data_IF_052401321811
#
_entry.id   IF_052401321811
#
_cell.length_a   1.000
_cell.length_b   1.000
_cell.length_c   1.000
_cell.angle_alpha   90.00
_cell.angle_beta   90.00
_cell.angle_gamma   90.00
#
_symmetry.space_group_name_H-M   'P 1'
#
loop_
_entity.id
_entity.type
_entity.pdbx_description
1 polymer ?
#
# COMPACT_ATOMS: atom_id res chain seq x y z
N UNK A 1 40.16 32.95 13.60
CA UNK A 1 40.28 31.80 12.31
C UNK A 1 40.52 32.44 11.04
N UNK A 2 41.29 32.32 10.25
CA UNK A 2 42.20 33.28 9.76
C UNK A 2 41.01 33.62 8.46
N UNK A 3 40.66 34.69 7.75
CA UNK A 3 40.26 35.03 6.46
C UNK A 3 40.53 34.04 5.68
N UNK A 4 41.84 33.54 4.90
CA UNK A 4 41.66 32.89 4.15
C UNK A 4 41.20 31.25 4.20
N UNK A 5 41.03 30.85 5.46
CA UNK A 5 40.64 29.73 5.67
C UNK A 5 39.28 29.23 5.50
N UNK A 6 38.44 30.89 5.73
CA UNK A 6 36.58 30.60 5.58
C UNK A 6 36.58 30.93 4.19
N UNK A 7 37.38 32.05 3.46
CA UNK A 7 36.98 31.90 1.81
C UNK A 7 37.77 30.49 0.87
N UNK A 8 38.41 29.54 1.82
CA UNK A 8 38.98 28.44 1.48
C UNK A 8 37.49 27.51 1.68
N UNK A 9 36.92 27.49 2.85
CA UNK A 9 36.03 26.71 2.95
C UNK A 9 34.58 26.92 2.31
N UNK A 10 34.23 28.03 2.36
CA UNK A 10 33.12 28.78 1.30
C UNK A 10 33.15 28.36 -0.06
N UNK A 11 34.64 28.23 -0.50
CA UNK A 11 34.89 27.89 -1.79
C UNK A 11 34.51 26.04 -2.13
N UNK A 12 34.86 25.47 -1.17
CA UNK A 12 34.55 24.50 -1.01
C UNK A 12 33.32 24.04 -0.94
N UNK A 13 32.96 24.66 -0.07
CA UNK A 13 31.25 24.21 -0.08
C UNK A 13 30.32 24.98 -1.15
N UNK A 14 31.05 25.98 -1.99
CA UNK A 14 30.01 26.36 -3.67
C UNK A 14 30.49 25.20 -4.28
N UNK A 15 31.71 24.42 -4.36
CA UNK A 15 32.03 23.35 -5.43
C UNK A 15 31.30 22.01 -5.16
N UNK A 16 30.86 21.63 -3.85
CA UNK A 16 30.11 21.10 -3.61
C UNK A 16 28.87 21.07 -3.67
N UNK A 17 28.25 22.46 -3.47
CA UNK A 17 27.00 22.25 -3.77
C UNK A 17 26.70 22.39 -5.24
N UNK A 18 28.03 22.89 -6.36
CA UNK A 18 28.02 22.98 -7.22
C UNK A 18 27.61 21.56 -7.97
N UNK A 19 28.85 20.37 -7.77
CA UNK A 19 28.63 19.45 -7.73
C UNK A 19 27.56 18.84 -7.78
N UNK A 20 26.52 18.55 -6.26
CA UNK A 20 25.62 18.02 -6.16
C UNK A 20 24.42 18.59 -7.17
N UNK A 21 24.80 19.56 -7.56
CA UNK A 21 23.47 20.09 -8.46
C UNK A 21 23.43 19.36 -10.35
N UNK A 22 25.23 18.33 -10.27
CA UNK A 22 25.16 18.00 -11.38
C UNK A 22 25.11 16.91 -12.05
N UNK A 23 24.12 16.33 -11.08
CA UNK A 23 23.87 14.26 -11.21
C UNK A 23 22.26 14.48 -10.72
N UNK A 24 21.88 14.88 -11.96
CA UNK A 24 20.58 14.64 -12.64
C UNK A 24 20.61 13.32 -13.30
N UNK A 25 20.07 12.36 -13.07
CA UNK A 25 20.32 11.34 -14.02
C UNK A 25 19.63 11.41 -15.12
N UNK A 26 20.46 11.04 -16.20
CA UNK A 26 20.20 11.23 -17.51
C UNK A 26 18.68 10.14 -17.89
N UNK A 27 18.38 9.30 -17.43
CA UNK A 27 17.38 8.18 -17.62
C UNK A 27 16.22 8.63 -17.27
N UNK A 28 15.82 9.93 -16.38
CA UNK A 28 14.45 10.34 -16.47
C UNK A 28 14.63 11.93 -16.83
N UNK A 29 14.99 12.09 -17.85
CA UNK A 29 14.71 13.32 -19.22
C UNK A 29 15.27 13.07 -20.09
N UNK A 30 14.21 13.40 -21.12
CA UNK A 30 14.19 13.19 -22.59
C UNK A 30 13.94 14.62 -22.94
N UNK A 31 15.20 14.73 -23.91
CA UNK A 31 15.11 15.82 -24.37
C UNK A 31 15.58 15.58 -25.98
N UNK A 32 14.12 15.61 -26.55
CA UNK A 32 13.42 16.07 -27.87
C UNK A 32 13.87 17.28 -28.92
N UNK A 33 15.13 17.28 -29.65
CA UNK A 33 15.68 18.03 -30.60
C UNK A 33 14.50 17.73 -31.59
N UNK A 34 13.57 18.67 -31.95
CA UNK A 34 12.87 18.92 -33.71
C UNK A 34 14.11 19.23 -34.12
N UNK A 35 14.97 18.60 -35.26
CA UNK A 35 15.79 18.77 -36.33
C UNK A 35 17.10 17.40 -36.03
N UNK A 36 17.02 17.15 -37.25
CA UNK A 36 17.44 15.35 -37.66
C UNK A 36 18.67 15.50 -37.22
N UNK A 37 19.66 14.72 -36.69
CA UNK A 37 20.94 14.07 -36.63
C UNK A 37 22.02 14.59 -35.15
N UNK A 38 22.28 13.90 -34.33
CA UNK A 38 22.94 13.55 -33.41
C UNK A 38 23.24 13.81 -32.34
N UNK A 39 22.82 13.40 -31.16
CA UNK A 39 22.33 13.38 -29.53
C UNK A 39 23.62 14.49 -29.35
N UNK A 40 23.67 15.39 -28.97
CA UNK A 40 24.81 16.54 -28.56
C UNK A 40 24.18 16.39 -26.76
N UNK A 41 25.41 15.91 -26.21
CA UNK A 41 25.37 15.84 -24.65
C UNK A 41 24.53 17.24 -24.23
N UNK A 42 23.49 17.56 -23.57
CA UNK A 42 22.85 18.27 -23.23
C UNK A 42 23.27 19.24 -21.98
N UNK A 43 23.68 20.56 -21.29
CA UNK A 43 24.22 20.62 -20.46
C UNK A 43 22.85 21.32 -19.75
N UNK A 44 21.92 21.21 -19.70
CA UNK A 44 20.61 21.42 -18.98
C UNK A 44 20.20 20.91 -17.69
N UNK A 45 20.35 21.91 -17.12
CA UNK A 45 19.93 22.09 -15.34
C UNK A 45 18.53 22.02 -15.06
N UNK A 46 17.94 20.91 -14.73
CA UNK A 46 16.77 20.66 -13.94
C UNK A 46 16.94 20.94 -12.63
N UNK A 47 16.02 21.69 -12.13
CA UNK A 47 15.49 21.43 -10.42
C UNK A 47 14.62 21.37 -10.22
N UNK A 48 14.07 20.18 -9.62
CA UNK A 48 12.38 19.33 -9.07
C UNK A 48 12.15 19.83 -7.78
N UNK A 49 10.83 20.51 -7.77
CA UNK A 49 10.16 20.56 -6.88
C UNK A 49 9.34 19.90 -6.34
N UNK A 50 8.93 18.78 -4.81
CA UNK A 50 7.70 18.74 -5.22
C UNK A 50 6.59 19.69 -3.28
N UNK A 51 5.60 19.21 -3.71
CA UNK A 51 4.93 19.82 -3.06
C UNK A 51 4.83 19.01 -1.68
N UNK A 52 4.70 20.03 -0.39
CA UNK A 52 4.89 19.26 0.76
C UNK A 52 3.57 18.58 1.39
N UNK A 53 2.99 19.54 1.34
CA UNK A 53 1.59 19.24 1.40
C UNK A 53 0.29 20.08 0.65
N UNK A 54 -0.75 18.80 0.00
CA UNK A 54 -1.90 18.61 -0.41
C UNK A 54 -2.47 20.29 -0.63
N UNK A 55 -2.42 20.74 -2.15
CA UNK A 55 -2.81 21.44 -2.05
C UNK A 55 -2.33 23.15 -1.37
N UNK A 56 -1.18 23.23 -0.85
CA UNK A 56 -0.55 24.09 0.11
C UNK A 56 0.11 24.95 -1.02
N UNK A 57 0.70 24.44 -2.16
CA UNK A 57 2.01 25.11 -2.51
C UNK A 57 3.14 25.28 -1.96
N UNK A 58 3.60 24.46 -0.54
CA UNK A 58 4.56 24.45 -0.25
C UNK A 58 5.54 23.90 -1.15
N UNK A 59 6.53 24.08 -1.88
CA UNK A 59 7.09 23.31 -2.95
C UNK A 59 8.12 23.16 -1.64
N UNK A 60 9.09 21.65 -1.66
CA UNK A 60 10.32 21.80 -1.65
C UNK A 60 11.30 21.19 -2.79
N UNK A 61 12.33 21.57 -3.04
CA UNK A 61 13.45 21.67 -4.17
C UNK A 61 13.89 19.58 -3.40
N UNK A 62 14.20 18.99 -4.18
CA UNK A 62 14.51 17.41 -3.64
C UNK A 62 15.70 17.10 -5.12
N UNK A 63 16.22 15.99 -4.36
CA UNK A 63 17.20 15.08 -5.11
C UNK A 63 16.61 13.89 -6.13
N UNK A 64 17.17 13.68 -7.40
CA UNK A 64 16.82 12.40 -7.65
C UNK A 64 16.66 11.03 -7.23
N UNK A 65 16.58 10.90 -5.84
CA UNK A 65 16.54 9.52 -4.92
C UNK A 65 14.16 9.95 -4.75
N UNK A 66 14.09 11.48 -4.80
CA UNK A 66 13.19 11.72 -4.72
C UNK A 66 11.80 11.85 -6.12
N UNK A 67 12.63 11.29 -6.90
CA UNK A 67 11.49 11.29 -8.22
C UNK A 67 10.69 10.66 -7.86
N UNK A 68 9.68 11.98 -8.61
CA UNK A 68 7.66 11.23 -8.18
C UNK A 68 7.30 10.13 -9.10
N UNK A 69 7.34 9.04 -9.00
CA UNK A 69 6.96 7.86 -9.62
C UNK A 69 5.14 7.63 -8.81
N UNK A 70 4.80 8.19 -7.97
CA UNK A 70 3.50 8.01 -7.50
C UNK A 70 3.19 8.80 -6.34
N UNK A 71 1.78 9.48 -6.60
CA UNK A 71 1.13 10.80 -5.95
C UNK A 71 1.47 11.99 -6.17
N UNK A 72 2.25 12.35 -7.52
CA UNK A 72 2.37 13.53 -8.10
C UNK A 72 1.75 13.93 -9.03
N UNK A 73 1.64 14.99 -9.70
CA UNK A 73 1.08 15.57 -10.51
C UNK A 73 2.05 16.80 -11.31
N UNK A 74 2.55 16.19 -12.19
CA UNK A 74 3.10 17.44 -12.78
C UNK A 74 2.11 18.93 -13.27
N UNK A 75 2.90 20.06 -12.49
CA UNK A 75 2.22 21.38 -12.50
C UNK A 75 2.84 21.90 -13.92
N UNK A 76 1.76 21.65 -14.82
CA UNK A 76 2.29 22.65 -15.45
C UNK A 76 2.53 24.34 -15.66
N UNK A 77 1.43 25.05 -15.04
CA UNK A 77 1.55 26.37 -14.47
C UNK A 77 2.63 26.52 -13.85
N UNK A 78 3.57 25.97 -13.16
CA UNK A 78 4.40 26.76 -12.15
C UNK A 78 5.67 26.19 -12.52
N UNK A 79 5.74 25.01 -13.88
CA UNK A 79 7.28 24.45 -14.41
C UNK A 79 7.68 25.07 -15.75
N UNK A 80 8.53 25.90 -15.38
CA UNK A 80 9.14 26.71 -16.56
C UNK A 80 10.95 26.27 -17.19
N UNK A 81 11.24 26.77 -17.79
CA UNK A 81 12.57 27.26 -18.45
C UNK A 81 12.96 28.48 -18.65
N UNK A 82 14.28 28.73 -18.15
CA UNK A 82 14.55 30.43 -18.35
C UNK A 82 14.92 31.25 -19.42
N UNK A 83 15.39 29.72 -20.51
CA UNK A 83 15.14 30.86 -22.26
C UNK A 83 14.56 30.16 -22.92
N UNK A 84 13.12 29.70 -22.71
CA UNK A 84 12.34 29.33 -23.63
C UNK A 84 11.86 28.15 -23.91
N UNK A 85 13.18 26.72 -23.39
CA UNK A 85 12.71 25.47 -23.54
C UNK A 85 11.22 25.21 -23.19
N UNK A 86 10.27 24.13 -23.75
CA UNK A 86 8.95 23.71 -23.15
C UNK A 86 9.08 22.21 -22.23
N UNK A 87 8.43 22.28 -21.81
CA UNK A 87 8.39 21.41 -20.51
C UNK A 87 6.95 20.42 -20.63
N UNK A 88 7.28 19.33 -20.67
CA UNK A 88 6.11 18.71 -20.33
C UNK A 88 6.55 16.98 -19.24
N UNK A 89 5.47 16.24 -19.25
CA UNK A 89 5.47 14.92 -18.42
C UNK A 89 4.87 13.89 -19.25
N UNK A 90 5.89 12.97 -18.94
CA UNK A 90 5.21 11.61 -19.73
C UNK A 90 4.95 10.65 -18.78
N UNK A 91 3.70 10.58 -18.34
CA UNK A 91 2.88 9.76 -16.94
C UNK A 91 3.24 8.20 -17.23
N UNK A 92 3.60 7.91 -18.53
CA UNK A 92 3.73 6.18 -18.64
C UNK A 92 5.30 6.14 -18.00
N UNK A 93 6.06 6.68 -18.76
CA UNK A 93 7.33 6.05 -18.50
C UNK A 93 8.02 7.38 -17.39
N UNK A 94 7.30 8.03 -17.27
CA UNK A 94 7.44 8.93 -15.69
C UNK A 94 8.84 9.42 -15.93
N UNK A 95 8.91 10.10 -16.90
CA UNK A 95 9.88 11.12 -17.92
C UNK A 95 9.35 12.51 -17.53
N UNK A 96 10.79 13.45 -17.47
CA UNK A 96 10.42 15.45 -17.86
C UNK A 96 11.08 14.96 -19.98
N UNK A 97 10.09 15.44 -20.45
CA UNK A 97 10.44 15.62 -21.79
C UNK A 97 10.53 17.08 -21.82
N UNK A 98 12.13 17.40 -22.63
CA UNK A 98 12.13 18.95 -23.05
C UNK A 98 12.49 19.01 -24.05
N UNK A 99 12.11 20.39 -24.89
CA UNK A 99 12.00 20.12 -26.10
C UNK A 99 12.21 22.20 -26.11
N UNK A 100 13.58 22.80 -27.05
CA UNK A 100 14.15 23.92 -27.26
C UNK A 100 15.19 23.94 -26.73
N UNK A 101 15.59 24.96 -26.52
CA UNK A 101 17.49 25.37 -26.36
C UNK A 101 18.19 24.42 -25.85
N UNK A 102 19.58 24.03 -25.72
CA UNK A 102 20.70 23.36 -25.92
C UNK A 102 21.05 24.53 -24.12
N UNK A 103 21.31 23.92 -23.02
CA UNK A 103 21.87 24.70 -21.61
C UNK A 103 21.12 25.32 -21.02
N UNK A 104 19.61 24.66 -21.01
CA UNK A 104 18.43 25.42 -19.94
C UNK A 104 18.68 25.37 -19.10
N UNK A 105 18.09 26.04 -18.23
CA UNK A 105 17.51 26.04 -16.55
C UNK A 105 16.05 25.80 -16.57
N UNK A 106 15.33 24.94 -16.38
CA UNK A 106 14.31 24.41 -15.78
C UNK A 106 14.01 24.34 -14.30
N UNK A 107 12.71 24.43 -14.23
CA UNK A 107 11.99 24.20 -13.07
C UNK A 107 10.45 23.42 -12.69
N UNK A 108 10.96 22.35 -12.05
CA UNK A 108 9.77 21.68 -12.56
C UNK A 108 9.20 21.37 -11.07
N UNK A 109 7.91 21.37 -11.46
CA UNK A 109 7.08 21.29 -10.04
C UNK A 109 6.02 20.39 -10.44
N UNK A 110 5.73 19.34 -9.20
CA UNK A 110 5.01 18.45 -8.96
C UNK A 110 3.49 18.56 -7.64
N UNK A 111 2.66 18.36 -7.95
CA UNK A 111 1.71 18.61 -6.71
C UNK A 111 1.09 17.38 -6.41
N UNK A 112 1.39 17.41 -4.95
CA UNK A 112 0.45 15.60 -4.38
C UNK A 112 -0.89 15.50 -5.22
N UNK A 113 -1.04 14.91 -5.78
CA UNK A 113 -2.07 14.03 -6.42
C UNK A 113 -2.88 13.26 -5.52
N UNK A 114 -3.82 13.91 -4.40
CA UNK A 114 -4.41 13.26 -3.85
C UNK A 114 -6.00 13.14 -4.31
N UNK A 115 -6.13 11.65 -4.49
CA UNK A 115 -7.06 11.45 -4.99
C UNK A 115 -8.41 11.43 -4.90
N UNK A 116 -8.96 11.49 -3.93
CA UNK A 116 -10.11 12.10 -3.12
C UNK A 116 -9.90 13.80 -3.63
N UNK A 117 -9.32 15.01 -4.25
CA UNK A 117 -9.47 15.82 -4.59
C UNK A 117 -9.59 15.57 -6.57
N UNK A 118 -8.79 14.84 -6.65
CA UNK A 118 -8.46 14.50 -8.38
C UNK A 118 -9.72 14.00 -8.85
N UNK A 119 -10.33 12.94 -8.38
CA UNK A 119 -11.15 12.06 -8.50
C UNK A 119 -12.63 12.99 -8.61
N UNK A 120 -13.62 12.89 -9.82
CA UNK A 120 -14.73 13.09 -10.17
C UNK A 120 -15.74 12.54 -11.42
N UNK A 121 -15.66 11.06 -10.48
CA UNK A 121 -16.72 10.29 -10.60
C UNK A 121 -17.43 9.61 -9.86
N UNK A 122 -18.73 8.78 -10.44
CA UNK A 122 -19.53 7.93 -9.61
C UNK A 122 -18.63 6.43 -8.93
N UNK A 123 -17.81 6.23 -9.27
CA UNK A 123 -16.64 5.27 -8.97
C UNK A 123 -16.54 4.92 -7.55
N UNK A 124 -17.27 3.72 -6.79
CA UNK A 124 -17.20 3.81 -5.44
C UNK A 124 -15.82 3.84 -4.71
N UNK A 125 -13.79 3.60 -5.51
CA UNK A 125 -13.16 4.22 -5.05
C UNK A 125 -13.34 5.86 -5.03
N UNK A 126 -13.76 6.51 -5.50
CA UNK A 126 -13.91 7.98 -5.49
C UNK A 126 -14.88 8.14 -4.18
N UNK A 127 -15.76 7.85 -3.66
CA UNK A 127 -16.73 8.07 -2.79
C UNK A 127 -15.93 7.40 -1.48
N UNK A 128 -15.66 6.41 -1.40
CA UNK A 128 -14.69 6.68 -0.17
C UNK A 128 -14.06 7.27 -0.28
N UNK A 129 -13.09 7.65 -0.82
CA UNK A 129 -11.63 8.68 -0.92
C UNK A 129 -12.52 9.65 -0.15
N UNK A 130 -13.58 10.45 -0.52
CA UNK A 130 -14.13 11.60 -0.46
C UNK A 130 -14.95 11.58 0.92
N UNK A 131 -14.57 10.28 1.55
CA UNK A 131 -15.25 10.55 3.42
C UNK A 131 -14.06 11.08 3.68
N UNK A 132 -12.89 11.12 3.51
CA UNK A 132 -11.63 11.59 4.00
C UNK A 132 -11.84 13.21 3.78
N UNK A 133 -12.13 14.19 4.92
CA UNK A 133 -12.87 15.58 4.82
C UNK A 133 -11.48 16.09 4.81
N UNK A 134 -10.05 15.84 5.21
CA UNK A 134 -8.65 16.47 5.71
C UNK A 134 -8.32 16.44 7.29
N UNK A 135 -9.15 15.80 7.81
CA UNK A 135 -8.64 15.36 8.94
C UNK A 135 -8.71 13.56 9.53
N UNK A 136 -7.39 13.43 9.62
CA UNK A 136 -6.84 12.39 10.05
C UNK A 136 -8.53 11.41 10.99
N UNK A 137 -8.60 10.66 10.48
CA UNK A 137 -9.39 9.36 11.71
C UNK A 137 -10.92 9.93 11.54
N UNK A 138 -11.26 10.58 11.06
CA UNK A 138 -12.65 11.24 10.89
C UNK A 138 -13.45 10.67 9.74
N UNK A 139 -14.96 10.22 9.86
CA UNK A 139 -15.32 9.06 9.53
C UNK A 139 -14.63 7.86 9.72
N UNK A 140 -13.86 7.47 10.39
CA UNK A 140 -12.68 5.98 10.68
C UNK A 140 -11.68 5.96 9.22
N UNK A 141 -11.39 7.34 8.86
CA UNK A 141 -10.86 7.10 7.54
C UNK A 141 -9.33 7.96 7.84
N UNK A 142 -8.43 7.27 7.46
CA UNK A 142 -6.72 7.88 7.77
C UNK A 142 -6.16 8.08 6.14
N UNK A 143 -5.74 9.20 5.69
CA UNK A 143 -4.97 9.59 4.46
C UNK A 143 -3.66 9.01 4.87
N UNK A 144 -3.04 7.89 3.96
CA UNK A 144 -1.77 7.57 4.82
C UNK A 144 -0.45 8.46 3.64
N UNK A 145 -0.61 9.65 3.85
CA UNK A 145 0.52 10.42 3.33
C UNK A 145 2.15 10.10 3.89
N UNK A 146 2.94 11.08 3.09
CA UNK A 146 4.41 10.59 3.86
C UNK A 146 4.43 11.39 5.50
N UNK A 147 3.12 12.76 5.42
CA UNK A 147 3.56 13.60 6.93
C UNK A 147 2.37 13.41 8.10
N UNK A 148 1.80 11.75 7.30
CA UNK A 148 1.40 10.83 8.53
C UNK A 148 2.64 10.02 9.53
N UNK A 149 2.12 10.45 10.79
CA UNK A 149 3.14 10.43 11.47
C UNK A 149 2.57 8.91 11.85
N UNK A 150 3.58 7.88 11.45
CA UNK A 150 3.99 6.06 12.13
C UNK A 150 2.72 5.15 10.72
N UNK A 151 2.30 6.28 9.85
CA UNK A 151 1.22 5.90 8.40
C UNK A 151 2.18 5.07 7.54
N UNK A 152 1.25 4.44 6.53
CA UNK A 152 2.44 3.88 5.63
C UNK A 152 3.20 4.35 4.41
N UNK A 153 3.07 6.12 4.41
CA UNK A 153 3.23 7.16 4.03
C UNK A 153 3.08 6.89 1.95
N UNK A 154 2.02 5.70 1.79
CA UNK A 154 1.80 5.36 0.56
C UNK A 154 0.67 5.93 -0.24
N UNK A 155 0.68 6.87 0.04
CA UNK A 155 -1.09 8.46 -0.33
C UNK A 155 -1.83 7.39 -0.61
N UNK A 156 -2.40 6.02 0.43
CA UNK A 156 -3.67 5.19 0.04
C UNK A 156 -4.42 5.62 1.43
N UNK A 157 -6.03 5.47 1.07
CA UNK A 157 -6.78 5.75 2.43
C UNK A 157 -7.10 4.05 2.92
N UNK A 158 -7.11 4.43 4.22
CA UNK A 158 -7.42 2.77 5.39
C UNK A 158 -8.10 3.27 6.30
N UNK A 159 -9.34 2.82 6.33
CA UNK A 159 -9.86 2.74 7.62
C UNK A 159 -9.56 2.03 9.09
N UNK A 160 -10.04 2.77 10.49
CA UNK A 160 -9.23 2.20 11.08
C UNK A 160 -10.34 2.47 12.55
N UNK A 161 -10.25 1.43 13.17
CA UNK A 161 -10.80 2.16 15.21
C UNK A 161 -11.66 0.90 15.27
N UNK A 162 -12.41 0.74 16.22
CA UNK A 162 -13.14 -0.51 16.71
C UNK A 162 -14.16 -0.75 15.97
N UNK A 163 -15.42 0.01 15.11
CA UNK A 163 -16.09 -0.26 14.14
C UNK A 163 -17.06 0.89 13.02
N UNK A 164 -15.67 1.19 11.90
CA UNK A 164 -15.43 1.90 11.05
C UNK A 164 -17.16 2.04 10.30
N UNK A 165 -17.64 3.09 9.41
CA UNK A 165 -18.40 2.60 8.64
C UNK A 165 -18.50 1.99 7.04
N UNK A 166 -17.72 0.91 7.31
CA UNK A 166 -17.13 0.39 6.25
C UNK A 166 -17.74 -0.79 5.55
N UNK A 167 -18.92 -1.13 5.96
CA UNK A 167 -19.79 -2.34 5.59
C UNK A 167 -20.18 -2.39 3.99
N UNK A 168 -20.17 -2.81 3.28
CA UNK A 168 -20.36 -2.95 1.79
C UNK A 168 -20.72 -4.44 1.26
N UNK A 169 -22.10 -4.52 0.95
CA UNK A 169 -22.83 -5.58 0.11
C UNK A 169 -22.49 -5.66 -1.10
N UNK A 170 -21.83 -7.06 -1.76
CA UNK A 170 -21.59 -7.62 -2.78
C UNK A 170 -22.40 -8.92 -3.47
N UNK A 171 -22.59 -8.33 -4.36
CA UNK A 171 -23.46 -9.56 -5.50
C UNK A 171 -25.39 -9.79 -4.75
N UNK A 172 -25.57 -8.54 -4.02
CA UNK A 172 -27.16 -9.11 -3.52
C UNK A 172 -27.55 -8.07 -3.55
N UNK A 173 -29.05 -7.28 -4.39
CA UNK A 173 -29.96 -6.46 -4.38
C UNK A 173 -30.71 -6.44 -3.10
N UNK A 174 -30.96 -7.71 -2.31
CA UNK A 174 -31.94 -7.53 -1.29
C UNK A 174 -31.72 -6.21 -0.33
N UNK A 175 -32.86 -6.05 0.52
CA UNK A 175 -32.75 -4.51 1.12
C UNK A 175 -31.75 -5.11 2.43
N UNK A 176 -31.98 -5.88 2.68
CA UNK A 176 -30.84 -7.11 4.08
C UNK A 176 -30.25 -7.36 3.30
N UNK A 177 -28.72 -7.15 3.53
CA UNK A 177 -27.27 -7.89 3.07
C UNK A 177 -27.48 -9.19 3.15
N UNK A 178 -27.41 -10.23 2.60
CA UNK A 178 -27.43 -11.86 3.38
C UNK A 178 -25.79 -11.90 4.02
N UNK A 179 -25.46 -12.20 4.81
CA UNK A 179 -24.23 -12.50 5.63
C UNK A 179 -23.23 -13.03 4.54
N UNK A 180 -23.65 -13.79 3.39
CA UNK A 180 -22.39 -14.49 2.19
C UNK A 180 -22.12 -13.45 1.38
N UNK A 181 -23.26 -12.21 1.70
CA UNK A 181 -22.52 -10.99 0.71
C UNK A 181 -21.96 -9.46 1.17
N UNK A 182 -22.15 -10.17 2.80
CA UNK A 182 -21.26 -8.55 3.61
C UNK A 182 -20.13 -8.87 3.47
N UNK A 183 -19.38 -7.74 2.76
CA UNK A 183 -17.87 -7.39 3.20
C UNK A 183 -17.82 -6.26 3.99
N UNK A 184 -16.44 -6.01 4.41
CA UNK A 184 -15.95 -5.06 4.94
C UNK A 184 -14.63 -4.12 4.20
N UNK A 185 -15.11 -3.15 4.03
CA UNK A 185 -13.81 -2.08 3.02
C UNK A 185 -12.63 -1.83 4.16
N UNK A 186 -11.51 -2.15 3.57
CA UNK A 186 -10.25 -2.04 4.47
C UNK A 186 -9.65 -0.97 3.78
N UNK A 187 -9.74 -0.16 2.89
CA UNK A 187 -9.57 1.30 2.04
C UNK A 187 -9.28 1.26 0.04
N UNK A 188 -8.90 2.40 -0.15
CA UNK A 188 -8.90 2.62 -0.99
C UNK A 188 -7.48 2.66 -1.26
N UNK A 189 -6.47 2.17 -2.52
CA UNK A 189 -5.33 1.75 -3.15
C UNK A 189 -5.33 2.51 -4.68
N UNK A 190 -4.05 3.33 -4.29
CA UNK A 190 -4.71 3.68 -5.99
C UNK A 190 -5.91 4.34 -6.04
N UNK A 191 -7.00 3.96 -7.13
CA UNK A 191 -7.94 4.05 -7.72
C UNK A 191 -8.92 3.12 -7.46
N UNK A 192 -8.64 1.57 -6.43
CA UNK A 192 -8.95 1.05 -6.38
C UNK A 192 -9.31 0.67 -4.78
N UNK A 193 -10.75 -0.22 -4.98
CA UNK A 193 -11.29 -0.65 -3.20
C UNK A 193 -10.77 -2.20 -2.88
N UNK A 194 -10.00 -2.04 -1.57
CA UNK A 194 -9.62 -3.20 -0.89
C UNK A 194 -10.94 -3.50 -0.46
N UNK A 195 -11.35 -4.71 -0.21
CA UNK A 195 -12.40 -5.57 0.34
C UNK A 195 -11.80 -6.82 1.54
N UNK A 196 -12.31 -6.78 2.31
CA UNK A 196 -12.48 -8.19 2.85
C UNK A 196 -13.56 -8.73 3.54
N UNK A 197 -14.00 -10.01 3.26
CA UNK A 197 -15.29 -11.26 3.74
C UNK A 197 -15.24 -10.51 5.33
N UNK A 198 -16.85 -10.32 5.42
CA UNK A 198 -16.73 -9.77 6.86
C UNK A 198 -16.83 -10.95 7.66
N UNK A 199 -16.69 -12.13 7.22
CA UNK A 199 -16.81 -13.69 8.51
C UNK A 199 -15.71 -14.28 7.17
N UNK A 200 -15.00 -15.30 8.05
CA UNK A 200 -14.02 -16.28 7.38
C UNK A 200 -15.20 -17.58 6.71
N UNK A 201 -14.57 -17.84 5.64
CA UNK A 201 -15.02 -18.69 4.59
C UNK A 201 -14.86 -20.37 4.48
N UNK A 202 -13.92 -20.55 5.17
CA UNK A 202 -13.05 -21.86 5.54
C UNK A 202 -12.34 -21.78 6.76
N UNK A 203 -12.11 -23.07 7.40
CA UNK A 203 -11.36 -23.13 8.56
C UNK A 203 -10.40 -24.44 7.45
N UNK A 204 -9.28 -24.75 7.52
CA UNK A 204 -8.30 -25.25 6.75
C UNK A 204 -6.68 -25.05 6.84
N UNK A 205 -6.23 -25.86 6.34
CA UNK A 205 -4.84 -25.72 6.49
C UNK A 205 -4.12 -24.37 5.37
N UNK A 206 -3.20 -23.99 5.70
CA UNK A 206 -2.73 -23.17 4.41
C UNK A 206 -2.15 -23.51 3.48
N UNK A 207 -1.39 -25.23 3.47
CA UNK A 207 -0.58 -26.02 2.49
C UNK A 207 -0.79 -27.09 3.15
N UNK A 208 -0.96 -28.47 2.13
CA UNK A 208 -0.88 -30.01 2.70
C UNK A 208 0.40 -30.36 2.31
N UNK A 209 1.09 -29.63 2.02
CA UNK A 209 2.46 -30.05 1.39
C UNK A 209 3.66 -29.62 2.15
N UNK A 210 3.40 -28.86 3.05
CA UNK A 210 4.10 -28.08 4.34
C UNK A 210 4.69 -26.96 3.88
N UNK A 211 4.77 -26.23 2.70
CA UNK A 211 5.05 -24.81 1.93
C UNK A 211 4.55 -23.89 2.37
N UNK A 212 4.72 -22.80 2.75
CA UNK A 212 3.97 -21.28 2.68
C UNK A 212 4.30 -20.24 1.64
N UNK A 213 4.74 -20.99 0.60
CA UNK A 213 4.57 -20.57 -0.95
C UNK A 213 2.95 -20.20 -1.63
N UNK A 214 2.87 -19.12 -1.59
CA UNK A 214 1.43 -18.80 -1.67
C UNK A 214 0.99 -19.42 -2.97
N UNK A 215 1.66 -18.99 -4.41
CA UNK A 215 0.94 -19.54 -5.79
C UNK A 215 1.13 -20.95 -5.62
N UNK A 216 1.85 -21.85 -4.75
CA UNK A 216 1.25 -23.66 -5.20
C UNK A 216 0.82 -24.04 -3.79
N UNK A 217 -0.07 -23.30 -3.00
CA UNK A 217 -0.51 -23.61 -1.44
C UNK A 217 -2.00 -24.10 -1.88
N UNK A 218 -2.58 -24.57 -1.15
CA UNK A 218 -4.12 -25.58 -1.32
C UNK A 218 -4.81 -24.29 -0.46
N UNK A 219 -4.44 -23.44 0.22
CA UNK A 219 -5.72 -22.76 0.76
C UNK A 219 -5.71 -21.39 -1.02
N UNK A 220 -4.66 -20.98 -1.52
CA UNK A 220 -4.47 -20.21 -2.38
C UNK A 220 -5.31 -20.87 -3.53
N UNK A 221 -5.30 -22.12 -3.97
CA UNK A 221 -5.86 -23.39 -4.97
C UNK A 221 -7.56 -23.16 -4.68
N UNK A 222 -7.91 -22.85 -3.17
CA UNK A 222 -9.07 -23.08 -2.82
C UNK A 222 -9.42 -22.06 -3.38
N UNK A 223 -9.24 -20.91 -2.57
CA UNK A 223 -9.56 -19.08 -3.15
C UNK A 223 -9.67 -18.80 -4.27
N UNK A 224 -8.79 -19.10 -5.30
CA UNK A 224 -8.87 -18.63 -6.57
C UNK A 224 -9.37 -19.78 -7.41
N UNK A 225 -10.31 -20.83 -7.00
CA UNK A 225 -10.58 -21.80 -7.78
C UNK A 225 -12.46 -21.69 -7.38
N UNK A 226 -11.88 -23.03 -6.11
CA UNK A 226 -13.97 -23.00 -5.66
C UNK A 226 -14.60 -21.69 -5.22
N UNK A 227 -13.79 -21.08 -4.18
CA UNK A 227 -14.60 -19.79 -3.72
C UNK A 227 -14.81 -18.81 -4.71
N UNK A 228 -13.85 -18.46 -5.36
CA UNK A 228 -13.96 -17.23 -6.47
C UNK A 228 -15.07 -18.04 -7.92
N UNK A 229 -15.29 -19.20 -8.26
CA UNK A 229 -16.56 -19.83 -8.53
C UNK A 229 -17.50 -19.52 -7.83
N UNK A 230 -17.72 -19.41 -6.40
CA UNK A 230 -19.08 -19.57 -6.32
C UNK A 230 -19.68 -17.80 -6.00
N UNK A 231 -18.46 -17.20 -6.27
CA UNK A 231 -19.11 -15.82 -6.30
C UNK A 231 -20.10 -15.29 -7.73
N UNK A 232 -19.95 -15.80 -8.61
CA UNK A 232 -20.40 -15.69 -9.78
C UNK A 232 -20.38 -14.85 -10.29
N UNK A 233 -21.20 -13.50 -10.91
CA UNK A 233 -20.82 -12.51 -11.60
C UNK A 233 -20.10 -11.60 -10.94
N UNK A 234 -19.84 -12.04 -9.58
CA UNK A 234 -19.11 -10.98 -8.25
C UNK A 234 -17.91 -10.79 -9.24
N UNK A 235 -17.58 -12.21 -9.61
CA UNK A 235 -16.00 -12.40 -10.09
C UNK A 235 -15.86 -10.90 -10.75
N UNK A 236 -16.86 -10.71 -11.96
CA UNK A 236 -15.98 -10.33 -12.90
C UNK A 236 -16.10 -8.65 -12.49
N UNK A 237 -16.61 -8.30 -11.42
CA UNK A 237 -16.12 -7.05 -10.51
C UNK A 237 -14.69 -6.93 -9.83
N UNK A 238 -13.87 -8.28 -9.48
CA UNK A 238 -12.57 -9.04 -9.02
C UNK A 238 -11.78 -8.37 -9.65
N UNK A 239 -10.83 -7.10 -9.60
CA UNK A 239 -9.56 -7.40 -10.46
C UNK A 239 -8.40 -8.26 -10.17
N UNK A 240 -7.47 -8.22 -10.99
CA UNK A 240 -6.26 -9.47 -11.09
C UNK A 240 -5.39 -8.56 -9.87
N UNK A 241 -4.92 -8.45 -8.84
CA UNK A 241 -4.10 -7.97 -8.27
C UNK A 241 -2.82 -8.40 -8.47
N UNK A 242 -1.07 -7.83 -8.06
CA UNK A 242 -0.24 -7.87 -7.85
C UNK A 242 -0.06 -8.42 -6.05
N UNK A 243 -0.16 -9.67 -5.20
CA UNK A 243 -0.21 -9.76 -4.07
C UNK A 243 1.45 -9.66 -3.73
N UNK A 244 1.86 -9.38 -2.80
CA UNK A 244 3.21 -9.16 -2.52
C UNK A 244 2.93 -10.36 -1.60
N UNK A 245 3.55 -11.58 -2.15
CA UNK A 245 3.74 -12.43 -1.11
C UNK A 245 5.27 -13.23 -0.91
N UNK A 246 6.24 -12.16 -0.63
CA UNK A 246 7.17 -12.32 -0.18
C UNK A 246 7.17 -12.44 0.95
N UNK A 247 8.44 -12.67 1.79
CA UNK A 247 8.49 -13.45 3.20
C UNK A 247 8.61 -12.01 4.75
N UNK A 248 8.61 -12.32 5.92
CA UNK A 248 9.43 -11.52 6.56
C UNK A 248 10.21 -12.36 7.51
N UNK A 249 11.01 -12.37 8.45
CA UNK A 249 11.13 -13.07 9.62
C UNK A 249 10.47 -13.01 10.84
N UNK A 250 10.18 -13.95 11.86
CA UNK A 250 9.36 -13.69 12.85
C UNK A 250 10.09 -12.48 13.81
N UNK A 251 11.16 -12.36 13.84
CA UNK A 251 12.31 -11.60 15.44
C UNK A 251 12.13 -10.08 14.07
N UNK A 252 11.72 -9.84 13.40
CA UNK A 252 11.38 -8.72 12.59
C UNK A 252 9.76 -8.13 13.14
N UNK A 253 9.00 -9.17 12.77
CA UNK A 253 7.47 -9.12 12.46
C UNK A 253 6.84 -8.55 14.10
N UNK A 254 7.68 -9.41 14.91
CA UNK A 254 7.47 -9.42 16.11
C UNK A 254 7.55 -8.17 16.70
N UNK A 255 8.55 -7.59 16.90
CA UNK A 255 8.78 -6.27 17.60
C UNK A 255 8.71 -5.35 16.85
N UNK A 256 7.80 -5.31 15.34
CA UNK A 256 7.54 -4.43 14.74
C UNK A 256 6.85 -3.36 15.09
N UNK A 257 6.65 -2.30 14.30
CA UNK A 257 5.49 -1.36 14.46
C UNK A 257 4.67 -1.44 13.66
N UNK A 258 3.31 -1.04 12.99
CA UNK A 258 2.43 -0.71 11.60
C UNK A 258 3.44 -0.94 10.66
N UNK A 259 3.81 0.82 10.38
CA UNK A 259 4.75 0.57 9.21
C UNK A 259 5.83 0.32 8.88
N UNK A 260 6.95 -0.31 9.76
CA UNK A 260 7.64 -1.48 9.58
C UNK A 260 7.64 -2.51 9.29
N UNK A 261 6.04 -3.07 9.74
CA UNK A 261 5.73 -4.23 9.21
C UNK A 261 5.30 -3.66 7.76
N UNK A 262 4.47 -3.01 7.61
CA UNK A 262 4.51 -2.41 6.17
C UNK A 262 5.57 -2.49 5.32
N UNK A 263 6.10 -1.65 5.47
CA UNK A 263 7.68 -1.62 5.16
C UNK A 263 8.30 -2.95 4.37
N UNK A 264 8.18 -3.68 5.78
CA UNK A 264 8.82 -5.52 5.10
C UNK A 264 8.07 -6.39 4.16
N UNK A 265 6.85 -6.09 4.29
CA UNK A 265 5.71 -7.01 3.26
C UNK A 265 5.28 -6.30 2.36
N UNK A 266 5.36 -4.62 2.21
CA UNK A 266 4.63 -3.74 0.60
C UNK A 266 6.27 -3.41 0.09
N UNK A 267 7.01 -3.00 0.66
CA UNK A 267 7.91 -2.08 -0.06
C UNK A 267 9.29 -2.69 -0.34
N UNK A 268 9.72 -3.66 0.78
CA UNK A 268 10.54 -4.37 0.69
C UNK A 268 10.86 -5.84 1.40
N UNK A 269 9.58 -6.58 0.46
CA UNK A 269 9.53 -8.31 0.59
C UNK A 269 10.30 -8.86 0.39
N UNK A 270 11.07 -9.87 1.60
CA UNK A 270 12.15 -10.18 1.57
C UNK A 270 11.94 -11.95 0.00
N UNK A 271 12.92 -12.26 -0.29
CA UNK A 271 12.85 -13.58 -0.89
C UNK A 271 12.83 -14.68 0.12
N UNK A 272 11.79 -15.72 -0.30
CA UNK A 272 12.42 -16.89 0.50
C UNK A 272 13.95 -17.66 0.14
N UNK A 273 14.18 -18.70 0.79
CA UNK A 273 14.65 -19.85 0.58
C UNK A 273 14.43 -21.21 -0.50
N UNK A 274 13.04 -21.02 -0.42
CA UNK A 274 12.44 -22.15 -1.48
C UNK A 274 12.26 -21.42 -1.97
N UNK A 275 11.84 -20.81 -3.00
CA UNK A 275 10.82 -19.88 -4.23
C UNK A 275 11.50 -18.31 -4.50
N UNK A 276 11.82 -18.15 -3.83
CA UNK A 276 12.14 -16.56 -4.23
C UNK A 276 11.44 -15.16 -4.40
N UNK A 277 10.07 -16.24 -4.81
CA UNK A 277 8.61 -14.82 -4.93
C UNK A 277 8.37 -14.31 -4.02
N UNK A 278 8.28 -13.16 -4.34
CA UNK A 278 8.08 -11.80 -4.16
C UNK A 278 6.75 -11.27 -4.46
N UNK A 279 6.06 -11.66 -5.36
CA UNK A 279 4.56 -11.51 -5.86
C UNK A 279 4.10 -12.37 -6.44
N UNK A 280 3.05 -12.26 -6.59
CA UNK A 280 2.08 -13.26 -7.10
C UNK A 280 0.67 -12.80 -7.89
N UNK A 281 0.37 -13.03 -9.19
CA UNK A 281 -0.69 -12.40 -9.85
C UNK A 281 -1.83 -12.95 -9.39
N UNK A 282 -3.15 -12.75 -8.88
CA UNK A 282 -4.62 -13.33 -8.43
C UNK A 282 -5.98 -12.43 -8.01
N UNK A 283 -6.75 -13.46 -8.16
CA UNK A 283 -7.71 -12.00 -7.87
C UNK A 283 -8.43 -12.24 -6.56
N UNK A 284 -7.95 -13.22 -5.79
CA UNK A 284 -7.86 -13.21 -4.00
C UNK A 284 -6.77 -13.59 -3.88
N UNK A 285 -6.59 -12.28 -2.85
CA UNK A 285 -5.90 -13.29 -1.19
C UNK A 285 -6.11 -12.70 0.05
N UNK A 286 -5.23 -12.51 0.58
CA UNK A 286 -5.73 -12.73 1.93
C UNK A 286 -5.19 -11.09 2.56
N UNK A 287 -5.51 -10.76 3.57
CA UNK A 287 -5.53 -9.26 4.80
C UNK A 287 -3.58 -9.87 5.05
N UNK A 288 -3.14 -8.49 4.59
CA UNK A 288 -1.56 -8.16 5.08
C UNK A 288 -1.24 -8.32 7.17
N UNK A 289 -0.60 -8.56 7.43
CA UNK A 289 -0.36 -8.45 9.02
C UNK A 289 -0.30 -6.68 9.31
N UNK A 290 -0.03 -5.97 8.00
CA UNK A 290 -0.34 -4.52 8.10
C UNK A 290 -1.15 -3.89 7.88
N UNK A 291 -2.57 -4.32 7.35
CA UNK A 291 -3.49 -4.41 6.86
C UNK A 291 -4.37 -4.32 8.28
N UNK A 292 -3.90 -6.00 9.10
CA UNK A 292 -4.61 -5.36 10.74
C UNK A 292 -4.24 -4.60 11.33
N UNK A 293 -2.87 -4.42 11.59
CA UNK A 293 -1.72 -3.45 12.07
C UNK A 293 -2.67 -1.69 12.37
N UNK A 294 -2.84 -1.59 10.41
CA UNK A 294 -3.58 -0.25 10.74
C UNK A 294 -4.99 -0.07 11.38
N UNK A 295 -5.59 -0.93 11.23
CA UNK A 295 -7.02 -1.21 11.43
C UNK A 295 -7.64 -0.82 12.71
N UNK A 296 -6.34 -0.21 13.76
CA UNK A 296 -6.99 0.80 14.97
C UNK A 296 -6.47 2.10 14.46
N UNK A 297 -6.87 3.15 15.76
CA UNK A 297 -6.49 4.34 15.86
C UNK A 297 -5.07 4.57 15.65
N UNK A 298 -4.72 5.69 15.22
CA UNK A 298 -3.28 6.22 15.11
C UNK A 298 -2.39 5.96 16.28
N UNK A 299 -3.16 5.98 17.43
CA UNK A 299 -2.06 6.46 18.88
C UNK A 299 -1.77 5.01 19.35
N UNK A 300 -2.58 4.06 18.46
CA UNK A 300 -2.22 2.41 18.84
C UNK A 300 -0.89 1.97 17.54
N UNK A 301 -0.84 2.74 16.41
CA UNK A 301 0.34 2.12 15.46
C UNK A 301 1.73 1.91 16.07
N UNK A 302 2.13 2.70 17.56
CA UNK A 302 3.28 2.33 18.05
C UNK A 302 3.52 0.89 18.48
N UNK A 303 2.08 0.26 18.50
CA UNK A 303 2.36 -1.11 19.40
C UNK A 303 3.04 -2.11 18.75
N UNK A 304 3.67 -2.90 18.93
CA UNK A 304 4.11 -4.14 18.13
C UNK A 304 3.16 -5.62 18.19
N UNK A 305 3.28 -6.14 16.94
CA UNK A 305 2.89 -6.78 16.48
C UNK A 305 2.80 -8.17 17.85
N UNK A 306 3.95 -8.37 18.13
CA UNK A 306 4.04 -9.13 19.65
C UNK A 306 5.00 -9.00 20.59
N UNK A 307 4.75 -8.96 21.84
CA UNK A 307 5.80 -8.48 22.91
C UNK A 307 5.63 -9.95 23.61
N UNK A 308 6.52 -10.73 23.78
CA UNK A 308 6.65 -11.88 24.36
C UNK A 308 6.81 -11.37 26.40
N UNK A 309 7.00 -10.21 26.67
CA UNK A 309 7.24 -9.75 27.94
C UNK A 309 6.23 -9.17 28.82
N UNK A 310 5.57 -8.53 27.65
CA UNK A 310 4.39 -7.45 28.16
C UNK A 310 3.21 -7.37 27.10
N UNK A 311 2.25 -8.23 26.81
CA UNK A 311 0.77 -8.00 26.64
C UNK A 311 0.23 -6.53 26.39
N UNK A 312 0.45 -5.75 27.14
CA UNK A 312 -0.07 -4.13 27.84
C UNK A 312 1.02 -3.68 26.53
N UNK A 313 1.77 -3.83 25.49
CA UNK A 313 3.09 -3.53 24.51
C UNK A 313 2.05 -3.47 23.04
N UNK A 314 1.41 -4.44 23.03
CA UNK A 314 1.23 -5.31 21.62
C UNK A 314 -0.46 -5.42 21.38
N UNK A 315 -0.96 -5.79 20.05
CA UNK A 315 -2.10 -5.53 19.78
C UNK A 315 -3.29 -6.62 20.81
N UNK A 316 -2.51 -7.80 21.21
CA UNK A 316 -3.37 -8.02 22.40
C UNK A 316 -4.29 -7.67 23.46
N UNK A 317 -3.77 -6.33 23.48
CA UNK A 317 -4.51 -4.88 24.68
C UNK A 317 -5.41 -4.33 23.77
N UNK A 318 -5.33 -3.92 22.81
CA UNK A 318 -6.21 -3.41 22.07
C UNK A 318 -6.99 -4.07 20.87
N UNK A 319 -7.20 -5.80 21.05
CA UNK A 319 -8.00 -6.39 20.05
C UNK A 319 -9.43 -5.95 20.05
N UNK A 320 -10.22 -5.68 21.19
CA UNK A 320 -11.50 -4.67 20.85
C UNK A 320 -11.43 -3.62 19.97
N UNK A 321 -10.38 -2.65 20.09
CA UNK A 321 -10.30 -1.71 19.46
C UNK A 321 -10.17 -1.46 17.97
N UNK A 322 -9.75 -3.26 17.02
CA UNK A 322 -9.55 -3.38 16.06
C UNK A 322 -10.15 -4.25 15.06
N UNK A 323 -11.18 -3.37 14.10
CA UNK A 323 -12.37 -3.77 13.28
C UNK A 323 -12.26 -5.15 12.81
N UNK A 324 -10.55 -5.53 12.38
CA UNK A 324 -10.75 -6.78 11.45
C UNK A 324 -10.50 -7.61 12.59
N UNK A 325 -10.07 -7.55 13.92
CA UNK A 325 -9.84 -8.95 14.52
C UNK A 325 -11.69 -9.55 14.98
N UNK A 326 -11.52 -10.77 14.66
CA UNK A 326 -12.65 -11.37 14.73
C UNK A 326 -12.73 -12.55 15.89
N UNK A 327 -12.10 -12.76 17.04
CA UNK A 327 -11.92 -13.45 18.13
C UNK A 327 -11.25 -15.24 17.88
N UNK A 328 -11.01 -15.26 16.54
CA UNK A 328 -10.59 -16.52 15.95
C UNK A 328 -9.14 -16.62 15.14
N UNK A 329 -8.21 -17.56 15.77
CA UNK A 329 -7.27 -17.53 14.72
C UNK A 329 -6.99 -17.42 13.42
N UNK A 330 -6.47 -16.53 12.51
CA UNK A 330 -6.97 -16.19 10.99
C UNK A 330 -5.66 -15.95 10.70
N UNK A 331 -5.67 -16.44 9.55
CA UNK A 331 -4.41 -16.28 8.20
C UNK A 331 -4.51 -15.24 7.26
N UNK A 332 -3.48 -14.67 7.43
CA UNK A 332 -2.50 -13.47 7.20
C UNK A 332 -2.08 -14.10 5.39
N UNK A 333 -1.62 -13.30 4.61
CA UNK A 333 -1.00 -13.92 2.83
C UNK A 333 0.76 -13.74 3.67
N UNK A 334 1.21 -12.83 5.03
CA UNK A 334 2.30 -12.99 5.23
C UNK A 334 2.81 -14.32 5.26
N UNK A 335 4.24 -14.42 4.75
CA UNK A 335 4.87 -15.84 5.13
C UNK A 335 6.04 -15.66 5.91
N UNK A 336 6.40 -16.21 6.48
CA UNK A 336 7.86 -16.68 7.05
C UNK A 336 9.15 -16.74 6.02
N UNK A 337 10.05 -15.40 6.19
CA UNK A 337 11.66 -15.86 5.13
C UNK A 337 12.35 -16.74 5.43
N UNK A 338 12.19 -16.87 7.12
CA UNK A 338 13.24 -17.61 8.09
C UNK A 338 13.31 -19.46 7.63
N UNK A 339 11.47 -19.76 7.10
CA UNK A 339 11.90 -21.16 6.99
C UNK A 339 10.54 -21.49 5.67
N UNK A 340 10.09 -22.30 5.54
CA UNK A 340 9.56 -22.71 4.30
C UNK A 340 8.16 -23.46 4.88
N UNK A 341 8.02 -23.35 5.93
CA UNK A 341 6.74 -23.89 6.62
C UNK A 341 5.89 -23.11 7.75
N UNK A 342 6.33 -21.89 7.66
CA UNK A 342 5.79 -21.36 8.90
C UNK A 342 4.90 -19.43 7.76
N UNK A 343 4.01 -19.08 8.38
CA UNK A 343 3.20 -18.31 8.11
C UNK A 343 2.83 -17.23 9.13
N UNK A 344 2.47 -16.09 8.76
CA UNK A 344 1.86 -14.97 10.19
C UNK A 344 0.15 -15.18 10.32
N UNK A 345 -0.34 -15.40 11.20
CA UNK A 345 -1.64 -15.14 11.67
C UNK A 345 -2.15 -14.69 12.67
N UNK A 346 -3.14 -14.06 12.77
CA UNK A 346 -4.04 -13.22 13.81
C UNK A 346 -4.49 -14.18 14.84
N UNK A 347 -4.01 -13.82 16.00
CA UNK A 347 -4.61 -15.13 17.06
C UNK A 347 -5.85 -14.55 17.87
N UNK A 348 -6.52 -15.96 18.32
CA UNK A 348 -7.77 -15.32 19.43
C UNK A 348 -7.20 -14.53 19.96
N UNK A 349 -6.42 -14.02 20.76
CA UNK A 349 -5.77 -13.47 22.04
C UNK A 349 -5.47 -11.93 21.37
N UNK A 350 -5.23 -11.86 19.86
CA UNK A 350 -5.38 -10.81 19.24
C UNK A 350 -3.86 -10.08 18.96
N UNK A 351 -3.08 -10.80 19.06
CA UNK A 351 -1.38 -10.69 18.35
C UNK A 351 -1.25 -11.51 17.07
N UNK A 352 -0.12 -10.99 16.25
CA UNK A 352 0.15 -11.43 15.44
C UNK A 352 1.23 -12.81 15.78
N UNK A 353 1.17 -13.63 15.47
CA UNK A 353 2.35 -15.06 15.52
C UNK A 353 2.49 -16.02 14.37
N UNK A 354 4.17 -16.58 14.02
CA UNK A 354 4.41 -17.20 12.87
C UNK A 354 3.34 -18.56 13.61
N UNK A 355 3.08 -19.39 12.53
CA UNK A 355 2.42 -20.33 12.57
C UNK A 355 2.78 -21.62 11.35
N UNK A 356 2.81 -22.52 11.70
CA UNK A 356 3.20 -24.21 11.24
C UNK A 356 1.68 -23.14 9.77
N UNK A 357 2.13 -24.25 8.60
CA UNK A 357 1.47 -24.16 7.21
C UNK A 357 0.66 -24.82 7.15
N UNK A 358 0.56 -26.53 7.67
CA UNK A 358 0.55 -27.75 7.52
C UNK A 358 0.74 -28.80 9.54
N UNK A 359 0.53 -29.60 9.27
CA UNK A 359 0.39 -30.66 10.35
C UNK A 359 1.62 -31.57 9.71
N UNK A 360 2.70 -31.55 10.79
CA UNK A 360 3.64 -32.75 10.15
C UNK A 360 3.33 -33.83 10.81
N UNK A 361 3.26 -35.37 10.17
CA UNK A 361 2.76 -36.64 10.83
C UNK A 361 3.00 -36.86 12.18
N UNK A 362 4.20 -36.62 12.60
CA UNK A 362 5.11 -36.58 13.98
C UNK A 362 4.36 -35.97 15.35
N UNK A 363 3.94 -34.88 14.76
CA UNK A 363 3.17 -33.58 15.69
C UNK A 363 2.44 -34.40 16.95
N UNK A 364 2.09 -34.07 18.07
CA UNK A 364 1.80 -34.64 19.14
C UNK A 364 0.15 -33.95 19.22
N UNK A 365 -0.31 -33.19 18.52
CA UNK A 365 -1.83 -32.83 18.67
C UNK A 365 -2.66 -33.42 17.29
N UNK A 366 -3.89 -33.59 17.11
CA UNK A 366 -4.58 -33.54 15.73
C UNK A 366 -4.36 -32.57 15.19
N UNK A 367 -4.12 -32.74 13.08
CA UNK A 367 -4.23 -32.32 12.70
C UNK A 367 -5.12 -30.88 12.18
N UNK A 368 -6.16 -31.47 12.63
CA UNK A 368 -7.04 -30.19 12.81
C UNK A 368 -6.73 -28.91 13.57
N UNK A 369 -6.14 -28.52 14.70
CA UNK A 369 -5.85 -27.89 15.39
C UNK A 369 -4.90 -26.81 14.74
N UNK A 370 -3.72 -27.60 13.75
CA UNK A 370 -3.39 -26.47 12.63
C UNK A 370 -3.95 -25.64 11.62
N UNK A 371 -4.98 -26.08 11.58
CA UNK A 371 -6.50 -25.33 10.22
C UNK A 371 -6.59 -23.97 10.67
N UNK A 372 -6.09 -22.93 10.37
CA UNK A 372 -6.84 -21.74 11.09
C UNK A 372 -7.86 -21.13 9.39
N UNK A 373 -8.79 -19.97 10.05
CA UNK A 373 -9.59 -19.66 9.68
C UNK A 373 -9.02 -19.39 8.28
N UNK A 374 -9.49 -18.65 7.55
CA UNK A 374 -9.27 -17.48 6.59
C UNK A 374 -10.13 -16.91 5.75
N UNK A 375 -10.14 -15.27 5.64
CA UNK A 375 -11.51 -14.40 5.05
C UNK A 375 -10.73 -13.83 3.91
N UNK A 376 -10.97 -13.97 2.85
CA UNK A 376 -10.88 -13.68 1.36
C UNK A 376 -10.70 -11.92 1.65
N UNK A 377 -9.91 -11.80 0.56
CA UNK A 377 -9.50 -9.99 0.47
C UNK A 377 -9.28 -9.89 -0.84
N UNK A 378 -9.60 -8.51 -1.71
CA UNK A 378 -9.36 -8.71 -2.87
C UNK A 378 -9.75 -7.40 -3.39
N UNK A 379 -9.29 -6.69 -4.12
CA UNK A 379 -9.40 -5.34 -5.00
C UNK A 379 -10.51 -5.56 -6.01
N UNK A 380 -11.62 -4.70 -5.93
CA UNK A 380 -12.43 -4.31 -6.87
C UNK A 380 -11.87 -3.66 -8.45
N UNK A 381 -12.35 -3.71 -8.93
CA UNK A 381 -12.14 -3.01 -10.75
C UNK A 381 -12.08 -1.35 -10.26
N UNK A 382 -11.49 -0.68 -10.87
CA UNK A 382 -11.66 0.52 -10.72
C UNK A 382 -12.99 1.41 -11.22
N UNK A 383 -13.93 0.88 -11.79
CA UNK A 383 -14.89 0.94 -12.60
C UNK A 383 -15.91 0.94 -11.84
N UNK A 384 -15.95 -0.13 -11.07
CA UNK A 384 -17.53 -0.15 -10.03
C UNK A 384 -17.42 1.18 -9.74
N UNK A 385 -18.88 1.30 -9.10
CA UNK A 385 -19.88 2.78 -8.97
C UNK A 385 -20.11 2.58 -7.71
N UNK A 386 -20.71 3.11 -7.42
CA UNK A 386 -21.43 3.23 -5.71
C UNK A 386 -22.50 3.68 -6.29
N UNK A 387 -23.43 2.71 -5.60
CA UNK A 387 -25.02 3.05 -5.59
C UNK A 387 -26.09 3.30 -4.73
N UNK A 388 -25.27 3.39 -3.54
CA UNK A 388 -26.16 3.94 -2.51
C UNK A 388 -25.34 3.55 -0.76
N UNK A 389 -26.23 3.60 0.27
CA UNK A 389 -25.59 3.04 1.32
C UNK A 389 -24.63 3.79 2.47
N UNK A 390 -24.34 3.59 3.72
CA UNK A 390 -24.38 4.84 4.39
C UNK A 390 -22.49 4.39 5.04
N UNK A 391 -22.57 2.82 5.15
CA UNK A 391 -21.32 1.86 5.30
C UNK A 391 -21.95 1.04 6.92
N UNK A 392 -22.69 1.67 7.50
CA UNK A 392 -23.38 1.31 8.35
C UNK A 392 -23.47 -0.65 8.53
N UNK A 393 -23.45 -1.48 9.21
CA UNK A 393 -23.93 -2.58 9.24
C UNK A 393 -25.57 -3.28 8.76
N UNK A 394 -26.02 -1.98 9.58
CA UNK A 394 -27.94 -2.36 8.76
C UNK A 394 -27.98 -1.80 7.44
N UNK A 395 -27.05 -0.51 6.95
CA UNK A 395 -27.30 -0.30 5.63
C UNK A 395 -25.61 0.18 5.00
N UNK A 396 -25.03 -0.93 4.42
CA UNK A 396 -24.01 -1.18 4.30
C UNK A 396 -24.01 -0.63 2.73
N UNK A 397 -22.75 0.07 1.73
CA UNK A 397 -22.67 -0.08 0.93
C UNK A 397 -22.70 -0.73 -0.24
N UNK A 398 -23.81 -0.04 -1.63
CA UNK A 398 -24.48 -0.55 -2.33
C UNK A 398 -23.12 -0.36 -3.89
N UNK A 399 -23.22 -1.28 -4.48
CA UNK A 399 -22.47 -0.98 -6.12
C UNK A 399 -23.34 -1.21 -7.17
N UNK A 400 -23.42 -1.10 -8.56
CA UNK A 400 -24.13 -1.54 -9.46
C UNK A 400 -23.00 -2.38 -10.13
#
# INVERSE_FOLDING_TARGET
MNKKKITIILLVFLAIFSTIMLVVNRDNVEITNEVGNKSKKSNNLLTMNLEQTAGAGDYKTVTQSEWPTEGYKFNTELSRCENGSELSWDDVNKKILMSGVSADKCYVYFDIARFDKLCNTSTLACHVAKLYTGTQGENGIYYHNTSLTNGAGDNNYRYAGANPNNYICLGSDATTCPDDNLFRIIGVFGDKVKVIKDKSVVKMHWDTSNYNTWSISSLNTYLNGTYLTSMGTLSDKIDVATWKVGGNTWDNISVSTAKEVYDYEIKNPSTTASTGETEYSAKIGLMYVSDYMFAVLQDNWTLVAYNSNDATKDYRAIKAENWLYLGSDEYTITRSSKNSADVFAIYSSGEVYSYSVSCDSGEPLPCSVYAKYARPSFYLISSVEYSGGTGTSSDPIRIN
#
